data_IF_108454091011
#
_entry.id   IF_108454091011
#
_cell.length_a   1.000
_cell.length_b   1.000
_cell.length_c   1.000
_cell.angle_alpha   90.00
_cell.angle_beta   90.00
_cell.angle_gamma   90.00
#
_symmetry.space_group_name_H-M   'P 1'
#
loop_
_entity.id
_entity.type
_entity.pdbx_description
1 polymer ?
#
# COMPACT_ATOMS: atom_id res chain seq x y z
N UNK A 1 -41.45 -74.27 29.94
CA UNK A 1 -41.25 -73.64 29.98
C UNK A 1 -39.96 -73.32 29.21
N UNK A 2 -40.16 -71.96 28.53
CA UNK A 2 -39.11 -71.05 27.28
C UNK A 2 -37.96 -71.38 28.25
N UNK A 3 -37.06 -71.23 27.26
CA UNK A 3 -35.43 -71.47 27.84
C UNK A 3 -35.32 -69.72 27.76
N UNK A 4 -34.66 -69.50 28.88
CA UNK A 4 -34.33 -67.95 28.78
C UNK A 4 -32.90 -67.68 27.86
N UNK A 5 -33.71 -66.43 27.08
CA UNK A 5 -32.82 -66.52 26.00
C UNK A 5 -31.73 -64.92 26.50
N UNK A 6 -31.02 -65.46 27.18
CA UNK A 6 -29.48 -64.70 27.79
C UNK A 6 -28.82 -63.47 26.71
N UNK A 7 -29.41 -62.14 27.23
CA UNK A 7 -29.65 -60.73 27.12
C UNK A 7 -28.25 -60.26 27.15
N UNK A 8 -27.12 -60.15 26.13
CA UNK A 8 -25.32 -59.55 26.55
C UNK A 8 -25.79 -57.88 26.01
N UNK A 9 -25.85 -57.29 27.03
CA UNK A 9 -25.07 -55.84 26.77
C UNK A 9 -24.06 -55.50 27.01
N UNK A 10 -23.41 -54.70 26.09
CA UNK A 10 -21.95 -53.86 25.61
C UNK A 10 -21.89 -52.92 26.14
N UNK A 11 -20.69 -52.20 26.91
CA UNK A 11 -21.08 -50.93 26.95
C UNK A 11 -19.40 -50.73 26.70
N UNK A 12 -19.19 -49.74 25.89
CA UNK A 12 -17.83 -49.13 25.15
C UNK A 12 -17.81 -47.93 25.51
N UNK A 13 -16.22 -47.53 26.37
CA UNK A 13 -16.16 -46.64 26.77
C UNK A 13 -15.26 -45.78 25.67
N UNK A 14 -15.48 -44.51 25.19
CA UNK A 14 -14.50 -43.91 24.22
C UNK A 14 -13.70 -42.49 25.44
N UNK A 15 -12.48 -42.29 25.17
CA UNK A 15 -12.02 -41.85 25.60
C UNK A 15 -11.59 -40.68 24.74
N UNK A 16 -11.70 -39.08 25.16
CA UNK A 16 -12.05 -37.88 24.27
C UNK A 16 -10.11 -37.75 24.16
N UNK A 17 -10.33 -36.77 22.87
CA UNK A 17 -9.30 -36.44 22.74
C UNK A 17 -9.39 -35.05 22.99
N UNK A 18 -8.29 -33.77 22.41
CA UNK A 18 -8.39 -32.95 22.47
C UNK A 18 -8.05 -32.31 20.66
N UNK A 19 -8.21 -30.63 20.76
CA UNK A 19 -7.59 -29.87 19.64
C UNK A 19 -7.05 -28.83 20.14
N UNK A 20 -5.39 -28.24 19.78
CA UNK A 20 -4.96 -27.11 19.60
C UNK A 20 -4.73 -26.71 18.56
N UNK A 21 -5.57 -25.55 18.37
CA UNK A 21 -5.06 -24.33 17.43
C UNK A 21 -4.00 -23.57 17.54
N UNK A 22 -3.09 -23.08 16.69
CA UNK A 22 -2.26 -22.26 17.25
C UNK A 22 -2.36 -21.34 15.58
N UNK A 23 -2.28 -20.02 16.18
CA UNK A 23 -2.55 -18.89 15.61
C UNK A 23 -0.77 -18.08 15.03
N UNK A 24 0.00 -17.54 14.43
CA UNK A 24 0.89 -17.33 13.78
C UNK A 24 0.72 -16.05 12.77
N UNK A 25 1.36 -14.99 13.54
CA UNK A 25 1.80 -13.63 12.53
C UNK A 25 2.78 -13.17 11.80
N UNK A 26 3.24 -13.63 10.46
CA UNK A 26 5.09 -13.23 9.91
C UNK A 26 4.81 -12.14 10.08
N UNK A 27 4.12 -10.77 10.00
CA UNK A 27 4.65 -9.56 10.22
C UNK A 27 4.58 -8.78 11.57
N UNK A 28 4.36 -10.04 12.60
CA UNK A 28 4.02 -9.82 13.87
C UNK A 28 2.53 -8.92 14.48
N UNK A 29 2.53 -8.74 15.68
CA UNK A 29 1.42 -8.06 15.67
C UNK A 29 0.69 -8.76 16.78
N UNK A 30 -0.94 -9.01 17.18
CA UNK A 30 -1.25 -9.73 18.44
C UNK A 30 -1.81 -10.30 18.20
N UNK A 31 -1.61 -11.82 18.86
CA UNK A 31 -2.48 -13.49 18.35
C UNK A 31 -3.94 -13.46 18.93
N UNK A 32 -4.46 -12.42 19.68
CA UNK A 32 -5.35 -13.12 20.50
C UNK A 32 -6.43 -12.32 19.64
N UNK A 33 -7.59 -12.91 20.07
CA UNK A 33 -8.96 -12.56 19.59
C UNK A 33 -9.30 -13.29 18.13
N UNK A 34 -8.36 -14.13 17.65
CA UNK A 34 -8.32 -14.54 16.09
C UNK A 34 -9.76 -15.70 16.67
N UNK A 35 -11.06 -15.36 15.67
CA UNK A 35 -11.94 -16.38 15.79
C UNK A 35 -11.79 -17.61 14.71
N UNK A 36 -12.09 -19.10 15.04
CA UNK A 36 -11.91 -19.83 14.88
C UNK A 36 -13.38 -20.81 14.55
N UNK A 37 -13.99 -21.67 13.77
CA UNK A 37 -14.97 -22.37 13.45
C UNK A 37 -14.82 -23.68 13.44
N UNK A 38 -15.03 -24.15 14.04
CA UNK A 38 -14.93 -26.04 14.08
C UNK A 38 -16.09 -26.70 13.99
N UNK A 39 -16.16 -27.69 13.20
CA UNK A 39 -17.23 -28.71 12.42
C UNK A 39 -16.40 -29.96 12.27
N UNK A 40 -17.42 -30.69 12.59
CA UNK A 40 -16.99 -32.16 13.06
C UNK A 40 -17.31 -32.81 11.32
N UNK A 41 -17.68 -33.90 11.29
CA UNK A 41 -17.63 -34.71 9.76
C UNK A 41 -18.86 -35.18 9.83
N UNK A 42 -19.98 -34.58 10.38
CA UNK A 42 -21.19 -34.68 9.83
C UNK A 42 -21.49 -33.16 9.27
N UNK A 43 -21.28 -31.79 9.83
CA UNK A 43 -20.92 -30.96 9.03
C UNK A 43 -21.62 -30.09 10.80
N UNK A 44 -21.38 -30.57 11.63
CA UNK A 44 -22.63 -29.82 12.66
C UNK A 44 -20.89 -29.04 13.04
N UNK A 45 -21.63 -28.07 13.49
CA UNK A 45 -20.39 -26.53 14.15
C UNK A 45 -20.81 -26.91 15.43
N UNK A 46 -19.16 -26.98 16.03
CA UNK A 46 -18.99 -27.35 17.52
C UNK A 46 -19.99 -26.35 18.41
N UNK A 47 -20.33 -26.32 19.66
CA UNK A 47 -20.98 -25.60 20.52
C UNK A 47 -19.27 -24.40 21.39
N UNK A 48 -19.97 -23.69 21.13
CA UNK A 48 -19.17 -22.24 21.75
C UNK A 48 -18.50 -21.98 20.78
N UNK A 49 -18.56 -22.54 19.60
CA UNK A 49 -17.74 -21.93 17.74
C UNK A 49 -18.80 -20.49 17.50
N UNK A 50 -17.71 -19.49 17.16
CA UNK A 50 -16.52 -19.38 17.09
C UNK A 50 -15.61 -19.50 17.93
N UNK A 51 -14.13 -20.35 17.93
CA UNK A 51 -13.73 -19.74 19.23
C UNK A 51 -12.57 -19.13 19.37
N UNK A 52 -11.96 -18.29 20.57
CA UNK A 52 -11.42 -17.24 20.20
C UNK A 52 -9.76 -17.54 20.57
N UNK A 53 -8.44 -17.07 20.22
CA UNK A 53 -7.36 -16.86 20.51
C UNK A 53 -6.89 -16.29 21.81
N UNK A 54 -6.63 -16.93 22.68
CA UNK A 54 -5.59 -16.59 23.80
C UNK A 54 -4.66 -15.28 23.65
N UNK A 55 -4.01 -14.69 24.54
CA UNK A 55 -2.54 -14.23 24.46
C UNK A 55 -1.64 -14.58 23.92
N UNK A 56 -1.22 -15.66 23.88
CA UNK A 56 -0.46 -16.56 23.23
C UNK A 56 -0.83 -17.20 22.05
N UNK A 57 -2.19 -16.47 21.53
CA UNK A 57 -2.14 -17.31 20.37
C UNK A 57 -2.75 -18.67 20.08
N UNK A 58 -3.57 -19.50 21.10
CA UNK A 58 -3.54 -20.54 21.43
C UNK A 58 -5.48 -20.49 21.33
N UNK A 59 -6.14 -21.91 21.27
CA UNK A 59 -7.13 -22.17 21.12
C UNK A 59 -6.80 -23.73 22.04
N UNK A 60 -7.98 -24.34 23.28
CA UNK A 60 -7.42 -25.47 23.53
C UNK A 60 -8.90 -25.95 23.76
N UNK A 61 -9.68 -26.66 22.36
CA UNK A 61 -10.67 -27.10 23.62
C UNK A 61 -11.13 -28.26 24.69
N UNK A 62 -12.42 -28.52 24.51
CA UNK A 62 -12.40 -29.51 25.24
C UNK A 62 -12.85 -31.03 25.06
N UNK A 63 -13.41 -31.70 25.51
CA UNK A 63 -13.41 -32.96 25.67
C UNK A 63 -14.03 -33.13 24.15
N UNK A 64 -13.42 -33.84 22.89
CA UNK A 64 -13.60 -34.20 22.12
C UNK A 64 -13.84 -35.50 21.70
N UNK A 65 -14.73 -35.89 20.90
CA UNK A 65 -15.40 -37.16 20.73
C UNK A 65 -13.96 -37.55 19.41
N UNK A 66 -13.20 -38.94 19.61
CA UNK A 66 -12.25 -39.16 18.43
C UNK A 66 -13.37 -39.05 17.12
N UNK A 67 -12.57 -38.35 16.00
CA UNK A 67 -13.09 -38.35 15.02
C UNK A 67 -12.09 -37.14 13.93
N UNK A 68 -12.80 -37.02 12.72
CA UNK A 68 -12.30 -35.89 12.05
C UNK A 68 -12.99 -34.56 12.43
N UNK A 69 -12.36 -33.36 12.43
CA UNK A 69 -12.99 -32.16 12.42
C UNK A 69 -12.13 -30.99 11.57
N UNK A 70 -12.84 -30.07 10.68
CA UNK A 70 -12.50 -28.80 10.11
C UNK A 70 -12.30 -27.61 10.77
N UNK A 71 -11.63 -26.95 10.94
CA UNK A 71 -10.81 -25.88 11.02
C UNK A 71 -11.24 -24.61 10.20
N UNK A 72 -11.36 -24.14 10.27
CA UNK A 72 -12.23 -22.53 9.17
C UNK A 72 -11.39 -21.21 10.65
N UNK A 73 -10.71 -20.49 9.62
CA UNK A 73 -10.08 -19.37 10.08
C UNK A 73 -11.16 -18.07 9.71
N UNK A 74 -11.82 -17.57 10.16
CA UNK A 74 -12.80 -16.42 9.99
C UNK A 74 -12.26 -15.12 10.32
N UNK A 75 -11.46 -14.77 8.78
CA UNK A 75 -11.61 -13.41 9.08
C UNK A 75 -12.34 -12.03 8.08
N UNK A 76 -12.72 -11.30 8.82
CA UNK A 76 -13.13 -10.01 8.32
C UNK A 76 -13.12 -9.74 6.84
N UNK A 77 -14.43 -9.90 6.33
CA UNK A 77 -14.31 -9.35 4.65
C UNK A 77 -13.13 -7.90 4.67
N UNK A 78 -13.14 -7.11 5.29
CA UNK A 78 -12.11 -6.07 5.23
C UNK A 78 -10.61 -6.24 5.83
N UNK A 79 -10.44 -7.50 6.29
CA UNK A 79 -9.61 -7.33 6.91
C UNK A 79 -7.85 -6.80 6.36
N UNK A 80 -7.20 -6.32 6.90
CA UNK A 80 -5.47 -6.14 6.36
C UNK A 80 -4.57 -7.52 6.72
N UNK A 81 -5.29 -8.67 7.06
CA UNK A 81 -4.36 -9.91 6.97
C UNK A 81 -5.43 -10.81 6.15
N UNK A 82 -4.22 -11.56 5.06
CA UNK A 82 -4.94 -13.03 4.64
C UNK A 82 -3.94 -14.12 5.28
N UNK A 83 -4.77 -15.26 4.99
CA UNK A 83 -4.45 -16.74 5.38
C UNK A 83 -3.18 -16.50 4.75
N UNK A 84 -2.02 -17.03 4.94
CA UNK A 84 -1.11 -17.22 4.08
C UNK A 84 -0.67 -19.34 4.59
N UNK A 85 -1.54 -19.81 4.98
CA UNK A 85 -2.25 -21.22 4.46
C UNK A 85 -2.97 -22.07 4.05
N UNK A 86 -2.87 -23.11 4.06
CA UNK A 86 -4.78 -23.97 3.64
C UNK A 86 -5.92 -23.27 5.06
N UNK A 87 -6.96 -22.96 4.34
CA UNK A 87 -7.91 -22.68 5.20
C UNK A 87 -9.30 -22.97 4.41
N UNK A 88 -10.21 -23.87 4.46
CA UNK A 88 -9.58 -24.41 5.98
C UNK A 88 -8.71 -26.09 6.28
N UNK A 89 -9.09 -26.16 7.48
CA UNK A 89 -7.42 -27.17 7.27
C UNK A 89 -8.65 -28.76 8.30
N UNK A 90 -8.47 -29.56 7.54
CA UNK A 90 -8.78 -30.87 8.61
C UNK A 90 -7.67 -31.46 9.26
N UNK A 91 -8.19 -32.16 10.47
CA UNK A 91 -7.78 -32.73 11.77
C UNK A 91 -8.36 -33.59 12.35
N UNK A 92 -7.61 -34.89 12.41
CA UNK A 92 -8.08 -36.09 13.17
C UNK A 92 -7.58 -36.04 14.49
N UNK A 93 -8.24 -36.06 15.45
CA UNK A 93 -8.48 -35.98 17.01
C UNK A 93 -9.14 -37.53 17.21
N UNK A 94 -7.62 -38.21 18.52
CA UNK A 94 -7.39 -39.70 18.45
C UNK A 94 -8.01 -39.69 20.22
N UNK A 95 -8.35 -41.07 20.55
CA UNK A 95 -8.53 -41.10 21.87
C UNK A 95 -7.32 -40.19 22.61
N UNK A 96 -7.47 -39.99 23.33
CA UNK A 96 -6.11 -39.85 24.61
C UNK A 96 -4.91 -38.67 24.38
N UNK A 97 -5.50 -37.87 23.07
CA UNK A 97 -4.07 -37.54 21.74
C UNK A 97 -5.07 -35.69 22.24
N UNK A 98 -3.85 -34.85 21.89
CA UNK A 98 -3.79 -33.62 21.72
C UNK A 98 -3.56 -33.51 19.97
N UNK A 99 -4.58 -33.57 19.33
CA UNK A 99 -4.61 -33.24 17.78
C UNK A 99 -3.73 -31.64 17.54
N UNK A 100 -3.03 -31.45 16.40
CA UNK A 100 -2.63 -30.08 16.32
C UNK A 100 -2.86 -29.07 14.89
N UNK A 101 -3.35 -28.04 14.73
CA UNK A 101 -3.77 -27.62 13.64
C UNK A 101 -2.37 -26.25 13.96
N UNK A 102 -2.12 -25.00 12.97
CA UNK A 102 -1.39 -24.24 12.88
C UNK A 102 -1.79 -23.35 11.34
N UNK A 103 -2.30 -21.77 12.10
CA UNK A 103 -2.66 -21.10 10.89
C UNK A 103 -1.56 -19.68 11.23
N UNK A 104 -1.39 -19.48 9.52
CA UNK A 104 -0.40 -18.25 9.77
C UNK A 104 -0.72 -17.23 8.48
N UNK A 105 -1.17 -15.80 8.89
CA UNK A 105 -1.27 -15.03 8.10
C UNK A 105 0.06 -13.99 8.44
N UNK A 106 -0.16 -13.25 6.91
CA UNK A 106 0.55 -11.86 7.05
C UNK A 106 -0.34 -10.67 6.20
N UNK A 107 0.39 -9.87 6.93
CA UNK A 107 -0.52 -8.47 6.11
C UNK A 107 -0.52 -8.81 4.81
N UNK A 108 -1.57 -7.76 3.94
CA UNK A 108 -1.70 -7.67 3.07
C UNK A 108 -1.20 -6.84 2.35
N UNK A 109 -0.47 -6.76 1.36
CA UNK A 109 0.46 -5.35 0.26
C UNK A 109 -0.62 -4.85 -0.31
N UNK A 110 -0.42 -3.52 -0.13
CA UNK A 110 -0.85 -1.96 -0.77
C UNK A 110 0.25 -2.01 -2.11
N UNK A 111 -0.38 -1.24 -2.81
CA UNK A 111 0.25 -0.59 -4.37
C UNK A 111 -0.27 0.44 -5.03
N UNK A 112 0.32 1.60 -4.74
CA UNK A 112 -0.25 2.86 -5.92
C UNK A 112 0.63 2.41 -7.26
N UNK A 113 0.46 2.75 -8.50
CA UNK A 113 0.67 2.75 -10.00
C UNK A 113 0.32 4.35 -10.59
N UNK A 114 1.15 5.06 -11.04
CA UNK A 114 0.83 5.82 -11.47
C UNK A 114 1.30 6.04 -13.46
N UNK A 115 0.46 6.09 -14.13
CA UNK A 115 0.91 5.84 -15.37
C UNK A 115 0.95 7.76 -15.88
N UNK A 116 2.09 8.13 -16.52
CA UNK A 116 2.33 9.23 -16.65
C UNK A 116 2.22 9.95 -17.72
N UNK A 117 1.55 10.36 -18.39
CA UNK A 117 1.04 10.99 -20.05
C UNK A 117 0.70 12.45 -19.84
N UNK A 118 0.49 12.67 -21.53
CA UNK A 118 0.95 13.72 -21.77
C UNK A 118 -0.94 14.02 -22.33
N UNK A 119 -1.99 14.83 -22.70
CA UNK A 119 -2.80 15.23 -23.00
C UNK A 119 -3.28 14.73 -24.14
N UNK A 120 -2.07 13.85 -25.20
CA UNK A 120 -2.63 13.26 -26.25
C UNK A 120 -2.82 11.47 -26.11
N UNK A 121 -2.33 11.49 -24.50
CA UNK A 121 -2.28 9.81 -24.24
C UNK A 121 -1.06 9.56 -24.35
N UNK A 122 -0.09 9.72 -25.39
CA UNK A 122 1.60 9.27 -25.05
C UNK A 122 2.16 9.86 -23.30
N UNK A 123 2.99 8.41 -23.37
CA UNK A 123 4.01 8.57 -22.15
C UNK A 123 5.08 9.49 -21.88
N UNK A 124 5.22 9.86 -20.86
CA UNK A 124 6.06 10.81 -20.58
C UNK A 124 7.06 9.92 -19.50
N UNK A 125 8.66 9.95 -19.68
CA UNK A 125 9.71 9.58 -18.91
C UNK A 125 9.87 11.07 -18.43
N UNK A 126 10.60 10.81 -16.92
CA UNK A 126 11.57 12.18 -16.47
C UNK A 126 10.67 12.84 -15.47
N UNK A 127 9.65 12.69 -14.89
CA UNK A 127 8.48 13.15 -13.98
C UNK A 127 8.58 12.49 -12.83
N UNK A 128 9.01 13.21 -11.84
CA UNK A 128 9.70 12.83 -10.79
C UNK A 128 8.11 13.20 -9.59
N UNK A 129 8.03 11.69 -9.15
CA UNK A 129 7.42 11.94 -7.56
C UNK A 129 7.36 11.92 -6.48
N UNK A 130 6.88 12.27 -5.34
CA UNK A 130 7.21 12.00 -3.77
C UNK A 130 6.16 11.32 -3.68
N UNK A 131 6.29 10.09 -2.31
CA UNK A 131 5.01 9.44 -2.08
C UNK A 131 5.98 9.51 -0.67
N UNK A 132 4.39 10.02 0.42
CA UNK A 132 4.67 10.13 1.68
C UNK A 132 3.60 9.63 2.10
N UNK A 133 3.38 8.87 2.93
CA UNK A 133 2.38 8.24 4.11
C UNK A 133 2.26 9.07 5.52
N UNK A 134 0.70 8.98 6.57
CA UNK A 134 0.55 9.29 7.52
C UNK A 134 -0.04 8.38 8.17
N UNK A 135 -0.37 8.32 9.77
CA UNK A 135 -0.90 7.23 10.42
C UNK A 135 -2.38 8.03 10.64
N UNK A 136 -2.73 9.20 10.61
CA UNK A 136 -3.27 10.04 10.86
C UNK A 136 -4.38 11.03 9.66
N UNK A 137 -3.18 11.50 8.58
CA UNK A 137 -4.01 12.45 7.54
C UNK A 137 -3.04 13.68 7.84
N UNK A 138 -2.62 13.90 8.97
CA UNK A 138 -2.01 15.64 9.69
C UNK A 138 -0.49 15.86 9.12
N UNK A 139 0.56 14.84 9.64
CA UNK A 139 2.03 14.57 9.57
C UNK A 139 2.19 13.95 8.76
N UNK A 140 3.44 14.30 7.70
CA UNK A 140 3.64 13.45 6.67
C UNK A 140 4.93 12.97 6.44
N UNK A 141 5.44 11.90 6.39
CA UNK A 141 6.83 11.01 6.00
C UNK A 141 6.98 10.62 4.77
N UNK A 142 7.96 11.00 3.99
CA UNK A 142 8.44 9.90 3.24
C UNK A 142 8.28 8.78 3.35
N UNK A 143 7.92 7.75 2.27
CA UNK A 143 7.74 6.45 1.99
C UNK A 143 9.61 5.80 2.07
N UNK A 144 10.03 5.08 3.24
CA UNK A 144 11.81 4.80 2.65
C UNK A 144 11.72 3.50 2.93
N UNK A 145 12.18 2.61 1.75
CA UNK A 145 11.91 1.27 1.57
C UNK A 145 13.74 0.60 1.52
N UNK A 146 13.82 -0.26 2.56
CA UNK A 146 14.88 -0.87 1.88
C UNK A 146 15.30 -2.24 1.16
N UNK A 147 14.49 -2.44 0.78
CA UNK A 147 14.35 -3.25 -0.81
C UNK A 147 14.28 -2.69 -1.47
N UNK A 148 15.10 -2.79 -2.36
CA UNK A 148 15.06 -2.71 -4.24
C UNK A 148 13.81 -3.76 -4.69
N UNK A 149 12.61 -2.78 -5.18
CA UNK A 149 11.83 -4.27 -6.32
C UNK A 149 11.85 -3.48 -7.64
N UNK A 150 12.02 -4.02 -8.62
CA UNK A 150 12.24 -3.65 -10.03
C UNK A 150 10.84 -4.10 -10.60
N UNK A 151 9.83 -3.50 -11.23
CA UNK A 151 8.88 -3.95 -11.89
C UNK A 151 8.86 -3.07 -13.28
N UNK A 152 8.29 -3.01 -14.35
CA UNK A 152 7.69 -2.02 -15.32
C UNK A 152 8.60 -1.03 -15.54
N UNK A 153 9.97 -1.14 -15.73
CA UNK A 153 11.21 0.03 -15.95
C UNK A 153 11.30 0.95 -14.69
N UNK A 154 10.60 1.05 -13.91
CA UNK A 154 10.75 1.78 -12.83
C UNK A 154 11.97 1.13 -11.83
N UNK A 155 12.91 1.67 -11.66
CA UNK A 155 14.27 1.18 -10.45
C UNK A 155 13.98 1.89 -9.46
N UNK A 156 13.54 0.91 -8.30
CA UNK A 156 13.82 1.41 -6.97
C UNK A 156 14.79 1.74 -6.08
N UNK A 157 16.02 1.08 -6.91
CA UNK A 157 17.54 1.52 -6.55
C UNK A 157 17.17 3.43 -6.36
N UNK A 158 16.70 4.11 -7.05
CA UNK A 158 16.33 5.69 -6.74
C UNK A 158 15.29 5.90 -5.84
N UNK A 159 14.36 5.06 -4.80
CA UNK A 159 13.85 5.59 -3.61
C UNK A 159 15.34 6.10 -2.27
N UNK A 160 15.33 6.95 -2.91
CA UNK A 160 16.17 7.77 -1.78
C UNK A 160 15.28 8.84 -1.44
N UNK A 161 14.58 9.11 0.17
CA UNK A 161 13.37 9.75 0.50
C UNK A 161 12.33 9.91 -0.28
N UNK A 162 11.39 8.65 -0.69
CA UNK A 162 9.83 8.40 -1.54
C UNK A 162 10.12 8.51 -2.92
N UNK A 163 10.85 9.14 -3.71
CA UNK A 163 11.13 9.73 -4.76
C UNK A 163 11.04 8.71 -6.15
N UNK A 164 10.40 8.67 -6.95
CA UNK A 164 10.25 7.92 -8.46
C UNK A 164 10.45 8.75 -9.20
N UNK A 165 11.01 8.58 -10.14
CA UNK A 165 11.16 8.87 -11.50
C UNK A 165 10.37 8.24 -12.70
N UNK A 166 9.45 8.78 -13.39
CA UNK A 166 8.88 7.85 -14.80
C UNK A 166 10.01 7.43 -15.79
N UNK A 167 9.86 6.22 -15.90
CA UNK A 167 10.53 5.69 -17.42
C UNK A 167 9.68 6.11 -18.66
N UNK A 168 10.69 5.62 -20.00
CA UNK A 168 9.89 5.95 -21.12
C UNK A 168 8.19 5.22 -21.43
N UNK A 169 8.48 3.98 -20.75
CA UNK A 169 6.62 3.84 -20.32
C UNK A 169 5.97 4.75 -19.15
N UNK A 170 6.55 5.60 -18.88
CA UNK A 170 5.48 6.61 -18.36
C UNK A 170 4.95 5.98 -17.05
N UNK A 171 5.43 4.88 -16.50
CA UNK A 171 4.78 4.13 -15.08
C UNK A 171 5.86 4.32 -13.67
N UNK A 172 5.08 4.29 -13.18
CA UNK A 172 5.81 4.56 -11.53
C UNK A 172 5.01 3.96 -10.45
N UNK A 173 5.84 2.95 -10.18
CA UNK A 173 4.96 1.72 -8.50
C UNK A 173 5.49 1.67 -7.84
N UNK A 174 4.47 2.00 -6.55
CA UNK A 174 4.97 1.79 -5.26
C UNK A 174 4.54 0.65 -4.50
N UNK A 175 5.38 -0.11 -4.30
CA UNK A 175 5.00 -1.79 -3.77
C UNK A 175 4.92 -1.66 -2.32
N UNK A 176 4.50 -2.77 -1.78
CA UNK A 176 4.55 -2.77 -0.06
C UNK A 176 4.22 -1.53 0.36
N UNK A 177 3.30 -1.48 0.39
CA UNK A 177 2.87 -0.60 0.83
C UNK A 177 1.69 -1.26 2.06
N UNK A 178 2.11 -0.42 3.64
CA UNK A 178 0.77 -1.13 4.47
C UNK A 178 -0.50 -0.71 4.39
N UNK A 179 -1.40 -1.63 4.83
CA UNK A 179 -2.72 -1.41 4.64
C UNK A 179 -3.01 -0.17 5.78
N UNK A 180 -4.33 0.70 5.82
CA UNK A 180 -4.24 1.46 7.02
C UNK A 180 -4.26 2.55 7.06
N UNK A 181 -2.86 2.93 6.25
CA UNK A 181 -2.38 4.35 6.18
C UNK A 181 -2.49 5.50 5.43
N UNK A 182 -2.83 6.30 5.51
CA UNK A 182 -2.54 7.08 4.61
C UNK A 182 -1.62 7.91 3.73
N UNK A 183 -1.95 7.74 2.52
CA UNK A 183 -1.20 8.41 1.54
C UNK A 183 -1.24 9.44 0.57
N UNK A 184 -0.17 9.85 0.13
CA UNK A 184 -0.16 11.11 -0.52
C UNK A 184 0.92 11.50 -1.67
N UNK A 185 0.78 11.30 -2.81
CA UNK A 185 2.09 11.27 -3.99
C UNK A 185 1.44 12.60 -5.04
N UNK A 186 2.94 13.60 -4.84
CA UNK A 186 2.75 14.96 -4.88
C UNK A 186 4.00 14.63 -6.61
N UNK A 187 3.86 15.33 -7.45
CA UNK A 187 4.79 15.75 -8.78
C UNK A 187 5.75 16.53 -7.95
N UNK A 188 6.83 16.54 -8.44
CA UNK A 188 7.87 17.68 -7.88
C UNK A 188 8.60 17.94 -8.96
N UNK A 189 9.17 17.37 -10.07
CA UNK A 189 9.58 17.85 -11.18
C UNK A 189 8.36 17.19 -12.46
N UNK A 190 7.94 18.06 -13.48
CA UNK A 190 7.24 18.11 -14.47
C UNK A 190 8.44 17.55 -15.45
N UNK A 191 8.05 16.42 -16.80
CA UNK A 191 9.15 16.37 -17.53
C UNK A 191 9.36 17.72 -18.63
N UNK A 192 10.22 17.71 -18.95
CA UNK A 192 10.72 18.86 -19.71
C UNK A 192 10.08 19.28 -20.69
N UNK A 193 9.43 20.42 -20.78
CA UNK A 193 8.47 21.06 -21.62
C UNK A 193 7.14 21.03 -21.55
N UNK A 194 7.01 20.22 -20.35
CA UNK A 194 5.48 20.08 -19.58
C UNK A 194 5.15 21.28 -18.61
N UNK A 195 3.95 21.03 -18.49
CA UNK A 195 3.53 21.76 -17.18
C UNK A 195 3.74 21.07 -15.84
N UNK A 196 3.76 21.69 -14.48
CA UNK A 196 3.96 20.88 -12.95
C UNK A 196 2.64 21.12 -12.79
N UNK A 197 2.08 19.43 -12.47
CA UNK A 197 0.90 19.24 -11.93
C UNK A 197 0.15 20.18 -10.38
N UNK A 198 -0.59 20.62 -10.63
CA UNK A 198 -1.12 21.39 -9.36
C UNK A 198 -1.87 20.83 -8.51
N UNK A 199 -1.59 20.62 -7.28
CA UNK A 199 -1.64 19.57 -5.83
C UNK A 199 -1.46 18.36 -5.74
N UNK A 200 -1.76 17.55 -5.35
CA UNK A 200 -1.64 16.16 -5.33
C UNK A 200 -1.99 15.15 -6.67
N UNK A 201 -1.41 13.90 -6.73
CA UNK A 201 -1.70 13.32 -7.73
C UNK A 201 -2.73 12.49 -7.11
N UNK A 202 -2.26 11.74 -6.19
CA UNK A 202 -3.27 11.05 -4.85
C UNK A 202 -3.49 11.62 -4.15
N UNK A 203 -4.17 11.54 -3.09
CA UNK A 203 -4.24 11.89 -1.58
C UNK A 203 -5.78 10.44 -0.64
N UNK A 204 -5.23 10.01 0.21
CA UNK A 204 -6.40 8.99 0.53
C UNK A 204 -5.63 7.43 1.54
N UNK A 205 -6.23 7.01 2.04
CA UNK A 205 -6.37 5.44 2.37
C UNK A 205 -6.47 4.46 0.98
N UNK A 206 -5.41 3.51 0.97
CA UNK A 206 -5.62 2.28 -0.09
C UNK A 206 -6.98 1.75 0.62
N UNK A 207 -8.02 1.52 -0.92
CA UNK A 207 -8.85 0.61 -0.82
C UNK A 207 -8.91 -0.46 -0.10
N UNK A 208 -9.71 -0.97 0.98
CA UNK A 208 -9.58 -1.97 1.69
C UNK A 208 -9.97 -3.38 1.09
N UNK A 209 -10.64 -3.70 0.15
CA UNK A 209 -10.75 -4.69 -0.72
C UNK A 209 -9.47 -5.35 -1.69
N UNK A 210 -9.00 -4.22 -2.16
CA UNK A 210 -7.82 -4.85 -3.02
C UNK A 210 -6.62 -3.96 -2.94
N UNK A 211 -6.66 -2.93 -1.94
CA UNK A 211 -5.71 -2.21 -1.50
C UNK A 211 -4.48 -1.49 -2.83
N UNK A 212 -5.24 -1.72 -3.70
CA UNK A 212 -4.13 -1.00 -4.82
C UNK A 212 -5.26 0.09 -5.38
N UNK A 213 -4.26 1.39 -6.22
CA UNK A 213 -4.51 2.15 -6.19
C UNK A 213 -3.89 2.57 -8.16
N UNK A 214 -4.78 3.04 -9.27
CA UNK A 214 -4.03 3.09 -10.22
C UNK A 214 -4.55 4.54 -10.95
N UNK A 215 -3.72 5.09 -11.25
CA UNK A 215 -4.08 6.86 -11.63
C UNK A 215 -3.12 6.90 -13.30
N UNK A 216 -3.41 7.44 -13.85
CA UNK A 216 -2.73 8.43 -14.67
C UNK A 216 -3.14 9.74 -14.64
N UNK A 217 -2.22 10.19 -14.62
CA UNK A 217 -1.06 11.22 -14.24
C UNK A 217 -0.96 12.15 -16.00
N UNK A 218 -1.76 13.59 -16.15
CA UNK A 218 -1.53 13.91 -17.00
C UNK A 218 -0.55 15.38 -16.77
N UNK A 219 0.20 15.77 -18.20
CA UNK A 219 0.63 16.97 -17.62
C UNK A 219 0.23 17.51 -19.09
N UNK A 220 0.03 18.98 -19.22
CA UNK A 220 0.18 20.01 -20.59
C UNK A 220 1.13 20.52 -21.02
N UNK A 221 1.33 20.67 -22.48
CA UNK A 221 2.87 21.29 -22.67
C UNK A 221 2.39 22.24 -22.09
N UNK A 222 3.46 22.63 -21.87
CA UNK A 222 3.89 24.25 -21.36
C UNK A 222 3.78 25.25 -22.48
N UNK A 223 3.34 26.49 -22.05
CA UNK A 223 3.27 27.45 -22.92
C UNK A 223 4.85 28.44 -23.08
N UNK A 224 5.91 27.95 -24.03
CA UNK A 224 7.08 28.82 -24.74
C UNK A 224 6.69 29.55 -25.02
N UNK A 225 6.72 31.13 -24.70
CA UNK A 225 7.07 31.90 -25.84
C UNK A 225 7.63 31.63 -26.42
N UNK A 226 7.28 32.27 -27.81
CA UNK A 226 8.23 32.35 -29.06
C UNK A 226 9.58 33.24 -28.46
N UNK A 227 10.74 32.96 -28.40
CA UNK A 227 12.52 33.64 -28.05
C UNK A 227 11.88 34.60 -29.33
N UNK A 228 11.82 35.98 -28.92
CA UNK A 228 11.45 37.04 -29.07
C UNK A 228 12.44 38.07 -29.66
N UNK A 229 13.60 37.06 -29.53
CA UNK A 229 15.05 37.53 -30.39
C UNK A 229 15.49 39.14 -29.52
N UNK A 230 14.98 39.67 -28.76
CA UNK A 230 15.17 40.64 -27.91
C UNK A 230 16.10 40.43 -27.02
N UNK A 231 17.69 39.87 -27.46
CA UNK A 231 18.62 39.76 -26.41
C UNK A 231 18.21 40.65 -24.95
N UNK A 232 18.55 40.51 -24.05
CA UNK A 232 18.60 41.49 -22.74
C UNK A 232 19.48 42.34 -23.05
N UNK A 233 21.11 41.85 -23.51
CA UNK A 233 21.74 42.66 -24.66
C UNK A 233 21.44 43.74 -25.42
N UNK A 234 20.83 43.96 -26.18
CA UNK A 234 20.48 44.39 -26.97
C UNK A 234 19.14 45.95 -26.09
N UNK A 235 18.54 45.34 -25.09
CA UNK A 235 17.87 46.29 -24.42
C UNK A 235 18.87 47.17 -23.95
N UNK A 236 19.91 46.79 -22.86
CA UNK A 236 20.64 46.93 -22.29
C UNK A 236 21.46 48.45 -23.40
N UNK A 237 22.23 47.79 -24.31
CA UNK A 237 22.18 48.59 -25.55
C UNK A 237 21.89 49.99 -26.00
N UNK A 238 20.88 49.68 -26.23
CA UNK A 238 19.77 51.00 -26.59
C UNK A 238 19.52 52.03 -25.33
N UNK A 239 19.47 51.06 -23.89
CA UNK A 239 19.43 52.21 -22.66
C UNK A 239 20.39 52.86 -22.88
N UNK A 240 21.55 52.36 -22.92
CA UNK A 240 22.61 52.98 -22.59
C UNK A 240 22.88 54.34 -23.42
N UNK A 241 22.44 54.31 -24.87
CA UNK A 241 22.41 54.76 -26.09
C UNK A 241 21.68 56.38 -26.01
N UNK A 242 20.56 55.88 -25.23
CA UNK A 242 19.25 56.86 -25.12
C UNK A 242 19.91 57.83 -23.51
N UNK A 243 20.62 57.02 -22.43
CA UNK A 243 21.09 57.82 -21.42
C UNK A 243 22.32 58.53 -21.61
N UNK A 244 23.56 58.44 -22.45
CA UNK A 244 24.24 59.01 -23.39
C UNK A 244 24.04 60.46 -24.21
N UNK A 245 22.83 59.84 -24.85
CA UNK A 245 21.99 61.05 -25.90
C UNK A 245 21.57 62.23 -24.94
N UNK A 246 20.80 61.27 -23.53
CA UNK A 246 20.31 62.51 -22.92
C UNK A 246 21.14 63.51 -21.93
N UNK A 247 21.90 62.92 -21.75
CA UNK A 247 23.45 63.26 -20.80
C UNK A 247 23.88 64.39 -22.05
N UNK A 248 24.08 64.47 -23.04
CA UNK A 248 24.91 64.99 -24.18
C UNK A 248 23.99 66.45 -24.18
N UNK A 249 22.76 66.25 -24.39
CA UNK A 249 21.32 67.39 -24.27
C UNK A 249 21.73 68.58 -23.33
N UNK A 250 21.87 67.63 -21.90
CA UNK A 250 21.83 68.03 -20.85
C UNK A 250 23.02 69.39 -20.87
N UNK A 251 24.57 68.46 -21.09
CA UNK A 251 25.42 69.18 -20.90
C UNK A 251 25.33 70.21 -22.05
N UNK A 252 24.73 70.10 -23.02
CA UNK A 252 24.73 71.48 -24.36
C UNK A 252 23.84 72.31 -23.70
N UNK A 253 22.53 72.43 -23.30
CA UNK A 253 21.80 73.49 -22.38
C UNK A 253 22.27 73.67 -21.53
N UNK A 254 23.46 72.98 -20.55
CA UNK A 254 24.05 73.94 -19.17
C UNK A 254 25.14 74.45 -19.50
N UNK A 255 25.96 74.36 -21.13
CA UNK A 255 27.14 75.22 -21.76
C UNK A 255 26.33 76.38 -22.46
N UNK A 256 24.87 76.11 -22.86
CA UNK A 256 24.32 77.82 -23.54
C UNK A 256 24.22 78.55 -22.12
N UNK A 257 23.72 77.83 -21.40
CA UNK A 257 23.16 79.11 -19.85
C UNK A 257 24.42 79.48 -19.05
N UNK A 258 25.86 78.71 -19.32
CA UNK A 258 27.10 79.49 -19.09
C UNK A 258 27.73 81.10 -19.38
N UNK A 259 27.01 81.01 -21.10
CA UNK A 259 27.02 81.62 -21.91
C UNK A 259 26.64 83.16 -21.99
N UNK A 260 25.22 83.31 -21.29
CA UNK A 260 24.26 84.62 -21.14
C UNK A 260 25.11 85.26 -19.78
#
# INVERSE_FOLDING_TARGET
IKPHKDVSITFTNVQYGRLKITKNLESGGSVEGWQFKITDSEGEVLDGSPFNTDEDGFILTGNLLPGTYTVEELLPENSFYQCVCENPQTVTVKQGEVAEVSFANALRSGKITIEKIDTTGEHLSGATFLLEWSAEGSLWYPVTYSKTIVRGGCSNSALVDGTLTSSEDGLLVWDNLYPGLHYRVTELEAPNGYELLKGYAFEGQLPVDDLQVSLQVVNAKGFSLPDTGVSTGLILRIMQLVCAAVCAILLLISYKKKRW
#
